data_IF_122384242466
#
_entry.id   IF_122384242466
#
_cell.length_a   1.000
_cell.length_b   1.000
_cell.length_c   1.000
_cell.angle_alpha   90.00
_cell.angle_beta   90.00
_cell.angle_gamma   90.00
#
_symmetry.space_group_name_H-M   'P 1'
#
loop_
_entity.id
_entity.type
_entity.pdbx_description
1 polymer ?
#
# COMPACT_ATOMS: atom_id res chain seq x y z
N UNK A 1 -36.70 -11.74 55.08
CA UNK A 1 -36.05 -12.47 54.48
C UNK A 1 -35.99 -13.08 53.08
N UNK A 2 -35.61 -12.00 52.55
CA UNK A 2 -35.13 -11.56 50.93
C UNK A 2 -33.81 -10.95 50.75
N UNK A 3 -32.50 -10.86 51.81
CA UNK A 3 -31.43 -9.94 51.90
C UNK A 3 -30.08 -11.15 51.52
N UNK A 4 -30.44 -12.32 52.10
CA UNK A 4 -29.30 -13.51 52.29
C UNK A 4 -29.42 -14.21 50.83
N UNK A 5 -30.00 -13.72 49.78
CA UNK A 5 -29.99 -14.72 49.10
C UNK A 5 -28.88 -13.85 47.72
N UNK A 6 -28.36 -12.81 47.22
CA UNK A 6 -28.01 -12.22 46.32
C UNK A 6 -26.37 -12.19 46.72
N UNK A 7 -26.12 -12.24 47.96
CA UNK A 7 -24.52 -12.67 47.93
C UNK A 7 -23.64 -13.97 47.77
N UNK A 8 -25.22 -14.49 47.20
CA UNK A 8 -24.49 -16.11 47.33
C UNK A 8 -24.34 -16.12 45.57
N UNK A 9 -25.23 -15.66 45.15
CA UNK A 9 -24.82 -15.61 43.46
C UNK A 9 -23.75 -14.44 42.64
N UNK A 10 -23.63 -14.08 43.58
CA UNK A 10 -22.41 -12.96 43.26
C UNK A 10 -21.23 -13.41 43.68
N UNK A 11 -20.86 -14.37 44.66
CA UNK A 11 -19.57 -14.97 44.44
C UNK A 11 -19.64 -16.34 44.30
N UNK A 12 -20.62 -16.68 42.94
CA UNK A 12 -20.67 -17.57 42.01
C UNK A 12 -19.52 -17.34 41.12
N UNK A 13 -20.10 -15.88 40.42
CA UNK A 13 -19.97 -15.55 39.27
C UNK A 13 -18.50 -15.00 39.65
N UNK A 14 -17.59 -14.72 40.69
CA UNK A 14 -16.17 -14.86 40.91
C UNK A 14 -15.16 -15.96 41.10
N UNK A 15 -15.87 -16.90 41.35
CA UNK A 15 -15.10 -18.13 41.00
C UNK A 15 -14.73 -18.66 39.68
N UNK A 16 -16.06 -18.27 38.58
CA UNK A 16 -15.83 -19.03 37.58
C UNK A 16 -15.50 -18.26 36.43
N UNK A 17 -14.47 -16.44 36.88
CA UNK A 17 -13.76 -15.88 36.18
C UNK A 17 -12.43 -16.29 36.31
N UNK A 18 -12.12 -17.42 36.92
CA UNK A 18 -10.34 -17.69 37.42
C UNK A 18 -10.09 -19.07 36.34
N UNK A 19 -10.43 -19.24 35.29
CA UNK A 19 -10.16 -19.87 34.00
C UNK A 19 -9.27 -18.83 33.73
N UNK A 20 -7.93 -18.96 33.74
CA UNK A 20 -6.96 -18.51 33.04
C UNK A 20 -6.98 -18.81 31.59
N UNK A 21 -7.46 -18.14 30.83
CA UNK A 21 -7.79 -18.17 28.99
C UNK A 21 -6.15 -18.05 28.96
N UNK A 22 -5.56 -18.46 28.66
CA UNK A 22 -4.24 -19.17 28.17
C UNK A 22 -4.37 -18.97 26.94
N UNK A 23 -4.13 -17.43 26.52
CA UNK A 23 -3.73 -16.95 25.03
C UNK A 23 -2.56 -17.68 24.59
N UNK A 24 -2.83 -18.44 23.86
CA UNK A 24 -2.02 -19.07 22.93
C UNK A 24 -0.94 -18.46 23.20
N UNK A 25 0.19 -19.83 23.27
CA UNK A 25 1.88 -19.42 23.23
C UNK A 25 2.32 -18.51 21.98
N UNK A 26 1.91 -18.88 20.55
CA UNK A 26 1.96 -17.83 19.30
C UNK A 26 1.82 -17.10 19.64
N UNK A 27 0.76 -16.12 20.43
CA UNK A 27 0.80 -14.83 20.30
C UNK A 27 1.80 -14.00 21.15
N UNK A 28 2.60 -14.73 22.01
CA UNK A 28 4.14 -14.16 22.42
C UNK A 28 5.27 -14.23 21.66
N UNK A 29 4.69 -15.07 20.45
CA UNK A 29 5.82 -14.42 19.54
C UNK A 29 5.68 -13.34 18.47
N UNK A 30 4.84 -12.69 18.70
CA UNK A 30 4.64 -11.52 17.87
C UNK A 30 4.27 -10.27 19.12
N UNK A 31 4.12 -10.41 20.06
CA UNK A 31 4.46 -9.51 21.05
C UNK A 31 5.54 -8.70 21.33
N UNK A 32 6.27 -7.47 21.21
CA UNK A 32 7.56 -6.96 21.40
C UNK A 32 8.19 -7.41 22.50
N UNK A 33 9.02 -8.66 22.30
CA UNK A 33 9.42 -9.02 23.35
C UNK A 33 11.10 -8.16 23.46
N UNK A 34 11.30 -7.65 24.24
CA UNK A 34 12.26 -6.17 24.37
C UNK A 34 13.37 -6.86 23.91
N UNK A 35 13.87 -6.47 22.70
CA UNK A 35 15.20 -6.52 22.23
C UNK A 35 15.49 -7.73 20.82
N UNK A 36 14.34 -7.75 20.25
CA UNK A 36 14.97 -8.22 18.40
C UNK A 36 13.93 -7.54 17.63
N UNK A 37 14.32 -6.58 16.84
CA UNK A 37 13.30 -5.93 15.49
C UNK A 37 13.04 -7.06 14.49
N UNK A 38 12.26 -8.17 15.24
CA UNK A 38 11.81 -9.07 14.31
C UNK A 38 11.34 -8.25 12.93
N UNK A 39 11.53 -7.85 12.14
CA UNK A 39 10.32 -7.78 10.80
C UNK A 39 9.58 -8.58 10.63
N UNK A 40 7.86 -7.83 10.23
CA UNK A 40 6.57 -8.51 10.09
C UNK A 40 6.31 -8.45 8.92
N UNK A 41 5.19 -8.87 8.23
CA UNK A 41 4.69 -8.04 7.04
C UNK A 41 2.91 -8.14 7.36
N UNK A 42 3.02 -6.85 7.67
CA UNK A 42 1.54 -6.72 7.45
C UNK A 42 0.66 -6.93 6.57
N UNK A 43 -0.42 -8.06 6.83
CA UNK A 43 -1.26 -7.67 5.87
C UNK A 43 -2.78 -7.43 5.40
N UNK A 44 -3.05 -6.32 4.93
CA UNK A 44 -5.12 -6.01 4.87
C UNK A 44 -5.57 -7.27 3.71
N UNK A 45 -6.70 -7.77 3.94
CA UNK A 45 -7.54 -8.77 3.25
C UNK A 45 -8.93 -8.32 3.43
N UNK A 46 -9.31 -8.98 2.32
CA UNK A 46 -11.26 -8.39 2.37
C UNK A 46 -11.87 -9.45 1.48
N UNK A 47 -12.92 -9.40 1.68
CA UNK A 47 -14.06 -10.44 0.86
C UNK A 47 -15.07 -9.31 -0.11
N UNK A 48 -14.17 -8.69 -0.31
CA UNK A 48 -14.35 -7.85 -1.63
C UNK A 48 -16.30 -7.09 -1.14
N UNK A 49 -16.91 -7.15 -0.84
CA UNK A 49 -17.55 -6.31 0.05
C UNK A 49 -18.14 -5.15 1.18
N UNK A 50 -17.74 -5.93 2.59
CA UNK A 50 -18.38 -5.64 3.43
C UNK A 50 -17.49 -5.50 4.54
N UNK A 51 -16.26 -6.52 4.38
CA UNK A 51 -15.40 -6.59 5.80
C UNK A 51 -14.14 -6.89 5.12
N UNK A 52 -13.21 -6.56 5.87
CA UNK A 52 -11.13 -6.71 5.87
C UNK A 52 -10.94 -7.08 6.86
N UNK A 53 -9.42 -7.68 7.06
CA UNK A 53 -9.09 -8.11 8.29
C UNK A 53 -7.81 -7.59 7.86
N UNK A 54 -7.32 -7.17 9.17
CA UNK A 54 -5.78 -7.04 9.13
C UNK A 54 -5.13 -8.39 10.06
N UNK A 55 -4.38 -9.06 9.11
CA UNK A 55 -2.99 -9.93 9.73
C UNK A 55 -1.70 -9.60 9.59
N UNK A 56 -0.98 -10.66 10.52
CA UNK A 56 0.43 -10.50 10.11
C UNK A 56 0.97 -11.71 9.74
N UNK A 57 1.90 -11.89 9.58
CA UNK A 57 3.18 -12.51 9.25
C UNK A 57 4.72 -12.14 9.91
N UNK A 58 5.04 -13.46 10.58
CA UNK A 58 6.54 -13.49 10.77
C UNK A 58 7.07 -13.78 9.48
N UNK A 59 8.25 -12.88 9.08
CA UNK A 59 8.95 -12.78 8.09
C UNK A 59 10.18 -14.02 7.76
N UNK A 60 10.24 -14.61 9.24
CA UNK A 60 11.71 -15.08 9.10
C UNK A 60 10.81 -16.87 9.16
N UNK A 61 10.11 -16.70 10.52
CA UNK A 61 9.62 -18.48 10.26
C UNK A 61 8.21 -18.32 9.50
N UNK A 62 7.65 -17.43 8.83
CA UNK A 62 6.90 -17.61 7.96
C UNK A 62 4.81 -17.90 8.42
N UNK A 63 5.13 -17.85 10.06
CA UNK A 63 3.86 -17.87 10.57
C UNK A 63 3.10 -16.94 10.63
N UNK A 64 1.68 -17.10 10.28
CA UNK A 64 0.67 -15.96 10.19
C UNK A 64 0.25 -16.09 11.29
N UNK A 65 -0.28 -14.96 11.67
CA UNK A 65 -2.03 -14.28 12.69
C UNK A 65 -2.09 -14.06 11.86
N UNK A 66 -3.46 -14.51 11.66
CA UNK A 66 -4.92 -14.41 10.64
C UNK A 66 -5.90 -13.45 11.75
N UNK A 67 -6.70 -12.38 11.09
CA UNK A 67 -7.57 -11.52 12.07
C UNK A 67 -7.19 -11.27 12.94
N UNK A 68 -6.34 -10.16 13.29
CA UNK A 68 -5.73 -9.34 14.48
C UNK A 68 -6.83 -8.30 14.74
N UNK A 69 -7.14 -7.63 13.60
CA UNK A 69 -8.62 -6.77 13.70
C UNK A 69 -9.62 -7.07 12.56
N UNK A 70 -10.54 -6.69 13.15
CA UNK A 70 -11.56 -6.19 11.76
C UNK A 70 -11.55 -5.09 11.38
N UNK A 71 -11.06 -4.65 10.26
CA UNK A 71 -11.14 -3.32 9.39
C UNK A 71 -12.34 -3.35 8.12
N UNK A 72 -12.17 -1.95 7.19
CA UNK A 72 -13.23 -2.40 6.26
C UNK A 72 -12.65 -3.08 4.89
N UNK A 73 -13.41 -3.32 3.95
CA UNK A 73 -13.04 -4.29 2.97
C UNK A 73 -12.29 -3.42 2.35
N UNK A 74 -12.30 -2.12 1.78
CA UNK A 74 -11.34 -1.43 1.12
C UNK A 74 -10.39 -0.19 1.65
N UNK A 75 -9.46 -1.02 2.47
CA UNK A 75 -8.57 -0.70 3.47
C UNK A 75 -6.65 -0.72 2.40
N UNK A 76 -5.97 -0.08 3.46
CA UNK A 76 -4.83 -0.01 3.08
C UNK A 76 -4.07 0.08 3.90
N UNK A 77 -2.69 -0.61 4.75
CA UNK A 77 -1.86 -0.68 5.64
C UNK A 77 -0.23 0.43 5.54
N UNK A 78 -0.16 1.20 6.48
CA UNK A 78 0.93 1.52 6.90
C UNK A 78 1.88 1.90 8.40
N UNK A 79 2.84 1.34 8.25
CA UNK A 79 3.71 1.27 9.66
C UNK A 79 4.41 2.46 9.87
N UNK A 80 4.56 2.98 10.75
CA UNK A 80 5.50 3.91 11.72
C UNK A 80 5.37 4.06 12.95
N UNK A 81 6.83 3.88 13.81
CA UNK A 81 7.07 3.99 14.89
C UNK A 81 6.41 3.32 16.28
N UNK A 82 6.38 1.54 15.45
CA UNK A 82 5.62 0.75 16.27
C UNK A 82 3.39 1.06 16.12
N UNK A 83 3.46 1.91 15.55
CA UNK A 83 1.78 1.84 15.14
C UNK A 83 1.46 1.52 14.03
N UNK A 84 0.45 0.80 13.97
CA UNK A 84 -0.02 0.34 12.31
C UNK A 84 -1.47 1.49 12.12
N UNK A 85 -1.17 2.36 11.14
CA UNK A 85 -2.35 2.78 10.55
C UNK A 85 -3.24 2.03 9.50
N UNK A 86 -4.29 1.84 9.53
CA UNK A 86 -5.41 1.67 8.43
C UNK A 86 -5.86 2.79 7.69
N UNK A 87 -5.69 2.95 6.53
CA UNK A 87 -6.52 3.65 6.07
C UNK A 87 -7.94 2.91 5.28
N UNK A 88 -8.82 3.37 5.73
CA UNK A 88 -10.31 2.54 5.43
C UNK A 88 -10.68 3.83 4.61
N UNK A 89 -10.33 3.03 3.23
CA UNK A 89 -10.82 4.25 2.05
C UNK A 89 -12.77 3.93 1.43
N UNK A 90 -12.74 4.42 0.30
CA UNK A 90 -14.29 4.52 0.08
C UNK A 90 -15.42 3.84 1.04
N UNK A 91 -16.19 5.01 1.57
CA UNK A 91 -17.29 4.92 2.20
C UNK A 91 -17.05 4.88 3.42
N UNK A 92 -15.68 4.65 4.12
CA UNK A 92 -15.67 4.28 5.42
C UNK A 92 -15.01 5.87 5.69
N UNK A 93 -14.14 6.24 4.83
CA UNK A 93 -13.18 7.57 5.06
C UNK A 93 -12.80 7.71 6.43
N UNK A 94 -12.01 7.07 6.57
CA UNK A 94 -11.44 7.05 8.10
C UNK A 94 -10.03 6.39 8.07
N UNK A 95 -9.72 7.03 9.68
CA UNK A 95 -7.77 6.49 9.66
C UNK A 95 -8.50 5.54 11.02
N UNK A 96 -7.53 4.39 10.83
CA UNK A 96 -7.75 3.53 11.99
C UNK A 96 -6.57 3.21 12.88
N UNK A 97 -6.16 3.66 13.91
CA UNK A 97 -4.50 3.34 14.77
C UNK A 97 -4.81 1.98 15.10
N UNK A 98 -4.15 1.12 15.11
CA UNK A 98 -4.00 -0.18 16.00
C UNK A 98 -2.64 -0.03 17.06
N UNK A 99 -2.52 -0.63 17.64
CA UNK A 99 -1.32 -0.93 19.03
C UNK A 99 -1.07 -2.09 18.84
N UNK A 100 0.17 -3.10 18.49
CA UNK A 100 0.94 -4.27 18.34
C UNK A 100 0.66 -4.49 19.96
N UNK A 101 1.76 -2.96 20.83
CA UNK A 101 1.73 -3.38 22.47
C UNK A 101 0.57 -3.64 23.15
N UNK A 102 -0.32 -3.61 22.66
CA UNK A 102 -2.33 -3.91 22.86
C UNK A 102 -2.47 -4.90 22.52
N UNK A 103 -2.12 -5.62 22.52
CA UNK A 103 -2.68 -6.90 20.67
C UNK A 103 -3.62 -6.63 19.90
N UNK A 104 -2.79 -5.48 19.13
CA UNK A 104 -3.38 -4.86 18.10
C UNK A 104 -5.25 -4.34 18.28
N UNK A 105 -5.08 -3.65 19.04
CA UNK A 105 -6.66 -3.38 19.74
C UNK A 105 -6.26 -1.89 19.12
N UNK A 106 -7.68 -1.42 18.67
CA UNK A 106 -7.46 0.11 18.39
C UNK A 106 -7.15 1.48 19.35
N UNK A 107 -6.51 1.99 19.01
CA UNK A 107 -6.45 3.06 19.85
C UNK A 107 -7.22 3.88 19.66
N UNK A 108 -7.31 4.26 18.27
CA UNK A 108 -7.81 5.86 17.59
C UNK A 108 -8.85 4.90 16.51
N UNK A 109 -9.89 5.78 16.10
CA UNK A 109 -10.51 6.13 14.58
C UNK A 109 -11.17 7.66 14.07
N UNK A 110 -10.87 7.83 13.26
CA UNK A 110 -10.98 9.11 13.14
C UNK A 110 -11.20 9.39 11.76
N UNK A 111 -12.11 10.17 11.35
CA UNK A 111 -13.08 10.48 10.32
C UNK A 111 -11.97 11.18 9.13
N UNK A 112 -12.39 11.38 7.84
CA UNK A 112 -11.67 12.17 7.01
C UNK A 112 -12.46 12.80 6.30
N UNK A 113 -13.92 12.77 6.69
CA UNK A 113 -15.09 13.21 5.98
C UNK A 113 -15.38 12.63 5.21
N UNK A 114 -16.79 12.54 5.13
CA UNK A 114 -17.60 11.27 4.30
C UNK A 114 -17.36 11.98 2.49
N UNK A 115 -17.44 10.74 1.82
CA UNK A 115 -17.18 11.08 0.76
C UNK A 115 -15.37 11.31 -0.16
N UNK A 116 -14.33 11.31 1.29
CA UNK A 116 -12.99 12.22 1.15
C UNK A 116 -12.52 11.08 0.33
N UNK A 117 -12.71 9.50 0.41
CA UNK A 117 -12.09 8.54 -0.23
C UNK A 117 -10.30 8.84 -0.05
N UNK A 118 -9.96 8.47 1.52
CA UNK A 118 -8.46 8.73 1.66
C UNK A 118 -7.64 7.81 0.70
N UNK A 119 -6.37 7.62 0.29
CA UNK A 119 -5.94 6.49 -0.39
C UNK A 119 -4.88 6.39 0.37
N UNK A 120 -3.67 7.23 1.05
CA UNK A 120 -2.93 6.43 1.82
C UNK A 120 -2.26 8.06 3.26
N UNK A 121 -1.79 7.70 3.75
CA UNK A 121 -1.13 8.14 5.10
C UNK A 121 0.72 8.49 5.35
N UNK A 122 1.12 9.19 5.56
CA UNK A 122 2.16 9.35 5.52
C UNK A 122 2.79 10.39 6.87
N UNK A 123 2.96 9.62 7.90
CA UNK A 123 3.49 10.02 9.05
C UNK A 123 4.51 10.69 9.34
N UNK A 124 4.81 12.07 9.40
CA UNK A 124 5.56 12.67 10.02
C UNK A 124 6.54 12.37 11.14
N UNK A 125 5.52 12.09 12.49
CA UNK A 125 6.13 12.07 13.51
C UNK A 125 4.91 11.75 14.64
N UNK A 126 4.99 11.48 15.57
CA UNK A 126 3.75 10.87 16.91
C UNK A 126 2.81 11.81 16.84
N UNK A 127 3.05 12.98 16.14
CA UNK A 127 1.82 14.11 16.34
C UNK A 127 0.88 14.52 15.17
N UNK A 128 2.02 13.95 13.82
CA UNK A 128 1.41 14.74 12.23
C UNK A 128 2.11 13.80 11.42
N UNK A 129 0.23 13.87 10.39
CA UNK A 129 0.60 13.17 9.47
C UNK A 129 -0.04 13.76 8.11
N UNK A 130 0.34 13.12 6.62
CA UNK A 130 -0.48 13.84 5.77
C UNK A 130 -1.55 12.10 5.46
N UNK A 131 -2.55 12.94 4.90
CA UNK A 131 -3.78 12.02 4.12
C UNK A 131 -3.97 12.40 2.90
N UNK A 132 -3.75 11.77 1.84
CA UNK A 132 -4.22 11.95 0.32
C UNK A 132 -5.14 11.90 0.37
N UNK A 133 -6.62 12.70 -0.08
CA UNK A 133 -7.50 11.93 -0.50
C UNK A 133 -8.63 12.41 -1.74
N UNK A 134 -8.62 11.21 -2.34
CA UNK A 134 -8.75 11.26 -3.70
C UNK A 134 -9.79 11.84 -4.25
N UNK A 135 -11.42 12.26 -3.69
CA UNK A 135 -12.13 13.24 -3.83
C UNK A 135 -11.93 14.22 -3.40
N UNK A 136 -10.78 14.96 -3.02
CA UNK A 136 -10.65 16.57 -2.52
C UNK A 136 -10.16 17.00 -3.27
N UNK A 137 -9.74 18.67 -3.38
CA UNK A 137 -8.93 18.98 -4.06
C UNK A 137 -7.93 19.74 -3.24
N UNK A 138 -7.57 18.95 -1.77
CA UNK A 138 -6.70 19.70 -0.66
C UNK A 138 -6.02 18.13 -0.36
N UNK A 139 -4.48 18.53 -0.13
CA UNK A 139 -3.96 17.47 1.04
C UNK A 139 -4.20 18.11 2.38
N UNK A 140 -4.49 16.38 2.76
CA UNK A 140 -5.10 17.05 4.68
C UNK A 140 -3.44 17.15 5.34
N UNK A 141 -3.94 17.55 6.01
CA UNK A 141 -2.47 18.24 7.39
C UNK A 141 -3.46 17.67 8.67
N UNK A 142 -3.06 15.80 9.30
CA UNK A 142 -3.76 15.95 10.49
C UNK A 142 -3.07 16.10 11.66
N UNK A 143 -3.39 16.56 12.81
CA UNK A 143 -3.11 16.01 14.32
C UNK A 143 -3.61 14.41 14.94
N UNK A 144 -2.44 13.80 14.95
CA UNK A 144 -2.79 12.21 15.27
C UNK A 144 -2.83 12.46 16.97
N UNK A 145 -3.18 13.24 17.68
CA UNK A 145 -3.52 12.79 19.11
C UNK A 145 -5.14 13.21 19.06
N UNK A 146 -5.28 14.34 17.89
CA UNK A 146 -6.67 14.33 18.00
C UNK A 146 -8.24 13.90 17.27
N UNK A 147 -7.05 13.56 16.02
CA UNK A 147 -7.79 13.25 15.14
C UNK A 147 -8.44 13.99 14.15
N UNK A 148 -7.63 15.58 14.00
CA UNK A 148 -8.32 16.21 13.88
C UNK A 148 -7.51 17.10 12.33
N UNK A 149 -8.00 17.45 11.35
CA UNK A 149 -7.66 17.97 9.96
C UNK A 149 -6.90 19.98 10.55
N UNK A 150 -5.88 20.20 10.51
CA UNK A 150 -5.83 21.20 11.26
C UNK A 150 -5.42 22.33 9.73
N UNK A 151 -5.13 21.40 9.26
CA UNK A 151 -4.51 22.21 7.67
C UNK A 151 -4.66 21.71 6.08
N UNK A 152 -4.68 22.22 5.31
CA UNK A 152 -5.62 22.02 4.18
C UNK A 152 -4.46 22.72 3.00
N UNK A 153 -3.90 21.46 2.88
CA UNK A 153 -2.47 22.18 1.42
C UNK A 153 -3.37 22.30 -0.14
N UNK A 154 -4.06 23.50 -0.62
CA UNK A 154 -4.85 23.64 -1.96
C UNK A 154 -3.72 23.18 -2.71
N UNK A 155 -4.48 21.91 -3.56
CA UNK A 155 -4.09 21.78 -5.20
C UNK A 155 -5.02 21.50 -6.14
N UNK A 156 -6.11 22.12 -5.86
CA UNK A 156 -7.33 22.39 -7.11
C UNK A 156 -6.40 22.70 -8.13
N UNK A 157 -5.44 23.71 -8.49
CA UNK A 157 -4.84 24.18 -9.35
C UNK A 157 -3.77 23.00 -9.97
N UNK A 158 -4.28 22.17 -9.36
CA UNK A 158 -3.38 20.76 -10.43
C UNK A 158 -3.82 19.23 -10.93
N UNK A 159 -5.54 20.28 -10.86
CA UNK A 159 -7.02 19.13 -11.25
C UNK A 159 -6.33 18.71 -12.88
N UNK A 160 -6.93 18.00 -13.53
CA UNK A 160 -6.66 17.79 -14.44
C UNK A 160 -7.42 19.28 -15.31
N UNK A 161 -7.11 19.74 -16.58
CA UNK A 161 -7.50 20.72 -17.67
C UNK A 161 -8.09 20.31 -18.82
N UNK A 162 -8.17 19.03 -19.02
CA UNK A 162 -9.36 18.55 -20.41
C UNK A 162 -10.07 17.33 -19.88
N UNK A 163 -11.21 17.02 -20.48
CA UNK A 163 -11.75 15.57 -20.74
C UNK A 163 -12.26 15.50 -22.16
N UNK A 164 -12.05 14.12 -22.37
CA UNK A 164 -12.54 13.52 -23.85
C UNK A 164 -13.83 13.57 -23.42
N UNK A 165 -14.08 13.35 -21.91
CA UNK A 165 -16.11 13.37 -21.69
C UNK A 165 -16.87 14.54 -22.42
N UNK A 166 -18.16 14.31 -22.89
CA UNK A 166 -19.30 15.39 -22.16
C UNK A 166 -19.73 15.76 -21.44
N UNK A 167 -19.05 15.39 -20.22
CA UNK A 167 -19.22 15.55 -18.70
C UNK A 167 -18.73 16.74 -18.85
N UNK A 168 -17.51 16.69 -19.42
CA UNK A 168 -16.11 17.48 -18.99
C UNK A 168 -15.37 17.35 -17.97
N UNK A 169 -14.61 18.06 -17.23
CA UNK A 169 -13.51 17.67 -16.40
C UNK A 169 -14.23 17.46 -15.04
N UNK A 170 -13.52 16.62 -13.80
CA UNK A 170 -14.33 16.58 -12.63
C UNK A 170 -13.84 17.33 -11.56
N UNK A 171 -12.52 18.56 -11.60
CA UNK A 171 -11.91 19.12 -11.05
C UNK A 171 -11.40 18.57 -9.52
N UNK A 172 -10.83 17.38 -10.15
CA UNK A 172 -10.27 16.32 -9.03
C UNK A 172 -8.66 16.40 -9.56
N UNK A 173 -7.60 16.15 -8.52
CA UNK A 173 -6.32 16.44 -8.54
C UNK A 173 -5.85 14.64 -8.71
N UNK A 174 -6.83 13.94 -8.37
CA UNK A 174 -6.96 12.04 -7.99
C UNK A 174 -5.62 12.17 -7.16
N UNK A 175 -5.39 12.62 -5.77
CA UNK A 175 -4.33 12.35 -4.98
C UNK A 175 -4.03 10.49 -4.72
N UNK A 176 -3.18 10.09 -4.50
CA UNK A 176 -2.47 8.82 -4.68
C UNK A 176 -1.95 8.62 -3.80
N UNK A 177 -0.65 7.56 -3.50
CA UNK A 177 0.55 7.27 -2.75
C UNK A 177 1.43 8.21 -2.20
N UNK A 178 1.41 8.31 -1.15
CA UNK A 178 2.67 8.90 -0.53
C UNK A 178 4.22 8.52 -0.21
N UNK A 179 5.26 9.24 -0.10
CA UNK A 179 6.14 8.56 0.32
C UNK A 179 6.91 9.68 0.95
N UNK A 180 7.39 9.92 2.56
CA UNK A 180 8.77 10.70 2.55
C UNK A 180 10.38 10.49 2.87
N UNK A 181 10.85 10.84 2.31
CA UNK A 181 12.18 11.03 2.08
C UNK A 181 12.97 12.20 2.73
N UNK A 182 13.81 12.06 3.85
CA UNK A 182 14.24 13.43 4.84
C UNK A 182 12.89 14.48 4.86
N UNK A 183 12.84 15.72 4.60
CA UNK A 183 11.94 16.21 5.09
C UNK A 183 11.53 17.13 3.99
N UNK A 184 11.33 15.94 2.73
CA UNK A 184 10.51 16.16 2.10
C UNK A 184 9.15 15.10 1.35
N UNK A 185 8.34 15.37 1.44
CA UNK A 185 6.85 14.97 1.35
C UNK A 185 6.50 14.49 -0.19
N UNK A 186 7.11 12.87 -0.93
CA UNK A 186 6.43 13.09 -2.86
C UNK A 186 4.78 12.67 -2.31
N UNK A 187 3.95 13.35 -3.30
CA UNK A 187 2.64 12.67 -3.38
C UNK A 187 2.64 12.54 -4.58
N UNK A 188 1.72 11.89 -5.32
CA UNK A 188 1.57 11.40 -6.33
C UNK A 188 -0.12 12.16 -6.51
N UNK A 189 -0.41 12.76 -7.92
CA UNK A 189 -1.03 13.43 -8.77
C UNK A 189 -1.46 12.89 -9.52
N UNK A 190 -2.80 11.43 -10.16
CA UNK A 190 -2.78 10.88 -11.15
C UNK A 190 -3.95 11.88 -11.99
N UNK A 191 -4.48 12.40 -11.72
CA UNK A 191 -4.83 13.14 -12.59
C UNK A 191 -5.64 12.62 -14.00
N UNK A 192 -6.62 11.38 -13.32
CA UNK A 192 -7.44 11.13 -13.98
C UNK A 192 -9.20 11.93 -14.66
N UNK A 193 -9.00 11.77 -15.95
CA UNK A 193 -10.70 11.74 -16.68
C UNK A 193 -11.54 10.86 -15.72
N UNK A 194 -12.16 10.89 -14.83
CA UNK A 194 -12.79 10.24 -14.37
C UNK A 194 -14.37 9.93 -15.29
N UNK A 195 -14.49 11.02 -15.67
CA UNK A 195 -15.84 10.95 -17.30
C UNK A 195 -15.57 10.69 -18.47
N UNK A 196 -14.08 10.15 -18.69
CA UNK A 196 -13.97 9.44 -19.82
C UNK A 196 -14.27 7.99 -19.28
N UNK A 197 -15.49 7.49 -20.33
CA UNK A 197 -15.80 6.49 -20.07
C UNK A 197 -14.89 5.21 -21.09
N UNK A 198 -13.51 5.89 -21.81
CA UNK A 198 -13.08 4.53 -22.60
C UNK A 198 -11.82 4.63 -21.86
N UNK A 199 -11.67 4.81 -20.71
CA UNK A 199 -10.51 4.71 -19.77
C UNK A 199 -9.70 5.43 -19.49
N UNK A 200 -8.62 5.17 -18.30
CA UNK A 200 -7.52 6.12 -17.46
C UNK A 200 -6.65 5.73 -17.93
N UNK A 201 -5.73 7.14 -17.51
CA UNK A 201 -6.25 8.50 -17.47
C UNK A 201 -6.88 9.04 -19.22
N UNK A 202 -7.24 10.02 -19.62
CA UNK A 202 -6.94 10.60 -20.62
C UNK A 202 -5.75 10.79 -21.54
N UNK A 203 -5.58 10.12 -22.67
CA UNK A 203 -4.00 10.04 -23.44
C UNK A 203 -3.21 11.33 -23.65
N UNK A 204 -4.48 12.24 -23.30
CA UNK A 204 -3.59 14.01 -23.34
C UNK A 204 -3.28 14.90 -21.41
N UNK A 205 -3.46 13.24 -20.85
CA UNK A 205 -3.52 14.34 -19.33
C UNK A 205 -2.08 13.76 -18.80
N UNK A 206 -1.19 15.09 -18.57
CA UNK A 206 -0.18 14.98 -17.59
C UNK A 206 -0.13 14.62 -15.97
N UNK A 207 -0.01 14.10 -15.51
CA UNK A 207 0.32 13.31 -14.26
C UNK A 207 1.52 14.20 -13.45
N UNK A 208 1.58 13.95 -12.02
CA UNK A 208 2.53 14.87 -11.40
C UNK A 208 3.22 14.50 -9.88
N UNK A 209 4.39 14.34 -9.65
CA UNK A 209 4.67 14.38 -8.23
C UNK A 209 4.68 15.80 -7.88
N UNK A 210 3.91 15.64 -6.84
CA UNK A 210 4.23 17.15 -5.97
C UNK A 210 5.31 16.55 -4.67
N UNK A 211 6.17 17.99 -4.89
CA UNK A 211 7.53 17.83 -3.69
C UNK A 211 6.40 19.01 -2.46
N UNK A 212 6.15 18.59 -1.38
CA UNK A 212 6.24 19.32 0.24
C UNK A 212 7.31 19.36 1.37
N UNK A 213 7.58 20.27 1.68
CA UNK A 213 8.44 20.78 2.84
C UNK A 213 7.73 19.96 3.81
N UNK A 214 7.98 18.96 4.68
CA UNK A 214 7.36 18.39 5.73
C UNK A 214 7.56 19.46 7.26
N UNK A 215 8.22 20.40 7.35
CA UNK A 215 8.49 21.55 8.08
C UNK A 215 7.59 22.38 7.91
N UNK A 216 7.53 22.76 6.93
CA UNK A 216 6.83 24.17 6.68
C UNK A 216 5.54 24.52 6.04
N UNK A 217 5.13 22.84 5.40
CA UNK A 217 3.83 21.87 4.82
C UNK A 217 3.39 23.51 3.58
N UNK A 218 5.01 23.72 3.11
CA UNK A 218 4.51 24.28 1.34
C UNK A 218 5.24 23.31 0.11
N UNK A 219 4.73 23.26 -1.03
CA UNK A 219 4.52 22.81 -2.00
C UNK A 219 6.32 23.86 -2.74
N UNK A 220 7.29 22.91 -2.73
CA UNK A 220 8.68 23.03 -3.36
C UNK A 220 8.02 23.07 -5.19
N UNK A 221 8.16 21.79 -5.39
CA UNK A 221 7.73 21.94 -6.60
C UNK A 221 6.88 21.00 -7.22
N UNK A 222 6.64 20.99 -8.54
CA UNK A 222 5.58 20.05 -8.86
C UNK A 222 6.17 19.40 -10.57
N UNK A 223 6.56 18.49 -10.48
CA UNK A 223 7.08 17.82 -11.13
C UNK A 223 6.21 16.64 -12.19
N UNK A 224 6.41 16.87 -13.47
CA UNK A 224 5.44 16.00 -14.14
C UNK A 224 6.22 14.52 -14.47
N UNK A 225 5.37 13.47 -14.49
CA UNK A 225 5.65 12.54 -14.67
C UNK A 225 6.33 12.10 -16.30
N UNK A 226 7.22 10.94 -15.96
CA UNK A 226 7.52 10.52 -17.38
C UNK A 226 6.53 9.89 -18.34
N UNK A 227 5.86 8.96 -17.60
CA UNK A 227 4.03 8.74 -18.09
C UNK A 227 3.07 9.27 -17.46
N UNK A 228 1.69 9.13 -17.57
CA UNK A 228 0.63 9.79 -17.00
C UNK A 228 0.61 8.42 -15.77
N UNK A 229 -0.20 8.63 -14.84
CA UNK A 229 -0.88 8.08 -13.97
C UNK A 229 -0.01 7.48 -13.33
N UNK A 230 0.56 7.92 -12.46
CA UNK A 230 1.16 7.34 -10.98
C UNK A 230 0.28 6.66 -10.20
N UNK A 231 0.84 4.87 -10.07
CA UNK A 231 0.35 3.73 -9.24
C UNK A 231 0.75 3.36 -8.78
N UNK A 232 0.28 2.44 -7.25
CA UNK A 232 0.97 1.90 -6.98
C UNK A 232 2.05 2.83 -5.75
N UNK A 233 2.64 1.92 -4.76
CA UNK A 233 3.73 2.29 -3.95
C UNK A 233 5.17 2.97 -5.29
N UNK A 234 5.24 3.96 -3.98
CA UNK A 234 6.61 4.75 -4.25
C UNK A 234 7.77 3.47 -3.70
N UNK A 235 8.91 3.78 -3.99
CA UNK A 235 10.28 3.61 -3.44
C UNK A 235 11.23 4.37 -3.71
N UNK A 236 12.01 4.40 -2.32
CA UNK A 236 13.53 5.38 -2.45
C UNK A 236 14.19 3.85 -2.91
N UNK A 237 15.22 4.65 -3.91
CA UNK A 237 16.26 3.58 -4.33
C UNK A 237 17.50 3.80 -4.93
N UNK A 238 18.74 3.23 -4.57
CA UNK A 238 19.76 3.89 -5.04
C UNK A 238 20.92 3.29 -6.40
N UNK A 239 20.57 3.78 -7.69
CA UNK A 239 21.18 3.67 -8.68
C UNK A 239 22.70 4.09 -9.19
N UNK A 240 23.96 3.45 -8.86
CA UNK A 240 25.02 3.70 -8.97
C UNK A 240 25.07 4.74 -7.68
N UNK A 241 25.48 5.87 -7.87
CA UNK A 241 25.58 6.70 -6.66
C UNK A 241 24.67 7.91 -6.46
N UNK A 242 23.54 7.46 -7.26
CA UNK A 242 22.57 8.37 -6.81
C UNK A 242 21.29 7.78 -6.66
N UNK A 243 20.73 8.93 -5.88
CA UNK A 243 19.27 8.52 -4.86
C UNK A 243 18.35 8.59 -5.61
N UNK A 244 17.04 7.87 -6.22
CA UNK A 244 15.91 8.11 -7.01
C UNK A 244 14.44 8.02 -6.15
N UNK A 245 13.37 8.21 -6.42
CA UNK A 245 11.69 7.49 -5.75
C UNK A 245 11.45 7.26 -7.50
N UNK A 246 11.80 5.97 -7.53
CA UNK A 246 10.73 4.71 -8.00
C UNK A 246 9.32 4.65 -7.94
N UNK A 247 8.45 4.63 -9.55
CA UNK A 247 7.40 4.75 -9.32
C UNK A 247 6.75 4.30 -10.58
N UNK A 248 5.56 3.30 -10.61
CA UNK A 248 5.17 2.69 -11.48
C UNK A 248 4.00 4.04 -12.26
N UNK A 249 4.15 3.81 -13.67
CA UNK A 249 3.60 4.87 -14.55
C UNK A 249 3.10 3.89 -15.45
N UNK A 250 1.82 3.23 -15.50
CA UNK A 250 1.10 2.28 -16.50
C UNK A 250 0.34 3.46 -17.37
N UNK A 251 0.11 4.53 -17.46
CA UNK A 251 -0.24 5.53 -18.49
C UNK A 251 -1.98 4.93 -18.14
N UNK A 252 -2.24 4.12 -19.77
CA UNK A 252 -3.81 3.76 -19.63
C UNK A 252 -4.06 2.43 -18.51
N UNK A 253 -4.27 2.03 -18.21
CA UNK A 253 -4.63 1.06 -17.45
C UNK A 253 -5.84 0.28 -17.89
N UNK A 254 -5.50 -0.83 -18.12
CA UNK A 254 -6.76 -2.11 -17.80
C UNK A 254 -6.76 -2.55 -19.19
N UNK A 255 -8.55 -1.81 -20.15
CA UNK A 255 -8.87 -2.83 -20.80
C UNK A 255 -8.72 -2.22 -22.46
N UNK A 256 -7.52 -1.60 -22.68
CA UNK A 256 -6.65 -1.14 -23.35
C UNK A 256 -5.11 -1.22 -23.14
N UNK A 257 -4.69 -1.97 -23.16
CA UNK A 257 -2.95 -1.99 -22.98
C UNK A 257 -2.33 -1.47 -24.04
N UNK A 258 -2.16 -0.30 -23.93
CA UNK A 258 -1.24 0.28 -25.47
C UNK A 258 0.49 0.20 -25.12
N UNK A 259 1.18 -0.16 -23.84
CA UNK A 259 2.27 -0.37 -23.24
C UNK A 259 2.75 0.88 -23.52
N UNK A 260 2.61 1.87 -23.45
CA UNK A 260 2.80 2.92 -23.48
C UNK A 260 3.43 3.71 -22.16
N UNK A 261 3.59 2.94 -20.79
CA UNK A 261 3.66 3.17 -19.46
C UNK A 261 5.28 2.61 -19.22
N UNK A 262 5.22 2.51 -17.60
CA UNK A 262 7.09 1.56 -17.19
C UNK A 262 6.87 2.23 -15.99
N UNK A 263 7.99 1.64 -15.60
CA UNK A 263 8.98 2.30 -14.17
C UNK A 263 9.28 3.39 -14.28
N UNK A 264 8.84 4.92 -13.73
CA UNK A 264 9.81 5.91 -13.67
C UNK A 264 10.79 5.75 -12.65
N UNK A 265 11.89 6.79 -12.71
CA UNK A 265 13.19 7.23 -11.75
C UNK A 265 13.00 8.95 -12.16
N UNK A 266 12.52 9.18 -10.49
CA UNK A 266 12.41 10.42 -10.23
C UNK A 266 13.69 11.12 -9.25
N UNK A 267 15.35 11.65 -9.97
CA UNK A 267 16.12 11.69 -9.41
C UNK A 267 16.16 12.90 -7.99
N UNK A 268 16.02 12.47 -6.88
CA UNK A 268 16.10 13.39 -5.67
C UNK A 268 16.44 14.41 -5.57
N UNK A 269 17.86 14.48 -6.29
CA UNK A 269 18.89 15.69 -6.08
C UNK A 269 18.32 16.82 -7.01
N UNK A 270 18.51 16.45 -8.41
CA UNK A 270 17.72 17.33 -9.70
C UNK A 270 16.59 18.15 -9.78
N UNK A 271 15.15 16.43 -9.22
CA UNK A 271 13.69 16.59 -9.28
C UNK A 271 13.80 17.05 -10.46
N UNK A 272 13.96 15.81 -11.40
CA UNK A 272 13.85 15.71 -12.62
C UNK A 272 13.82 13.85 -13.04
N UNK A 273 12.75 13.77 -13.61
CA UNK A 273 12.92 11.69 -14.18
C UNK A 273 14.07 11.94 -15.08
N UNK A 274 14.34 10.49 -14.90
CA UNK A 274 15.16 9.82 -16.18
C UNK A 274 14.59 9.74 -17.37
N UNK A 275 15.31 10.22 -18.61
CA UNK A 275 14.00 10.35 -19.79
C UNK A 275 14.45 8.57 -20.56
N UNK A 276 14.70 7.67 -19.66
CA UNK A 276 14.46 6.26 -19.75
C UNK A 276 13.78 5.58 -18.77
N UNK A 277 12.17 4.38 -18.87
CA UNK A 277 12.24 4.14 -17.76
C UNK A 277 12.94 3.18 -16.98
N UNK A 278 12.84 2.32 -15.84
CA UNK A 278 13.84 1.52 -15.12
C UNK A 278 13.32 0.16 -15.77
N UNK A 279 12.04 0.22 -16.35
CA UNK A 279 11.70 -0.89 -17.12
C UNK A 279 10.00 -0.64 -17.76
N UNK A 280 10.31 -1.17 -19.02
CA UNK A 280 9.26 -0.23 -20.21
C UNK A 280 8.00 -1.54 -20.38
N UNK A 281 6.74 -0.83 -20.06
CA UNK A 281 5.99 -1.79 -20.71
C UNK A 281 5.82 -2.35 -22.03
N UNK A 282 6.37 -2.24 -22.45
CA UNK A 282 6.52 -2.57 -24.17
C UNK A 282 7.99 -4.01 -23.86
N UNK A 283 8.93 -3.64 -23.25
CA UNK A 283 9.38 -5.25 -22.93
C UNK A 283 9.15 -5.89 -21.59
N UNK A 284 8.00 -5.38 -20.94
CA UNK A 284 6.67 -6.06 -19.50
C UNK A 284 6.15 -7.57 -21.10
N UNK A 285 5.43 -6.57 -21.79
CA UNK A 285 4.40 -7.16 -22.37
C UNK A 285 3.03 -7.42 -21.92
N UNK A 286 3.13 -6.33 -20.92
CA UNK A 286 2.04 -5.57 -20.24
C UNK A 286 1.97 -4.28 -19.52
N UNK A 287 0.83 -4.51 -18.96
CA UNK A 287 0.89 -2.87 -17.96
C UNK A 287 1.57 -2.84 -16.18
N UNK A 288 2.61 -2.34 -16.66
CA UNK A 288 3.42 -2.67 -14.69
C UNK A 288 2.49 -1.61 -13.64
N UNK A 289 1.75 -3.10 -12.64
CA UNK A 289 0.99 -2.52 -11.35
C UNK A 289 1.83 -2.30 -10.23
N UNK A 290 2.53 -2.90 -10.16
CA UNK A 290 3.71 -3.01 -8.69
C UNK A 290 4.46 -3.20 -8.98
N UNK A 291 5.82 -2.50 -8.28
CA UNK A 291 7.36 -3.23 -8.46
C UNK A 291 7.86 -3.27 -7.02
N UNK A 292 9.06 -3.99 -6.85
CA UNK A 292 9.71 -3.54 -5.99
C UNK A 292 11.51 -4.11 -6.20
N UNK A 293 12.36 -3.16 -6.14
CA UNK A 293 13.34 -2.42 -6.58
C UNK A 293 14.51 -3.17 -5.78
N UNK A 294 15.19 -4.71 -5.69
CA UNK A 294 16.41 -5.04 -4.46
C UNK A 294 17.59 -4.35 -4.57
N UNK A 295 18.30 -5.14 -6.14
CA UNK A 295 19.59 -3.94 -6.04
C UNK A 295 19.38 -2.58 -7.43
N UNK A 296 20.41 -1.98 -7.68
CA UNK A 296 20.59 -1.38 -9.38
C UNK A 296 20.54 -2.77 -10.25
N UNK A 297 20.71 -3.98 -10.05
CA UNK A 297 20.58 -5.25 -11.33
C UNK A 297 19.61 -6.21 -11.41
N UNK A 298 19.11 -6.09 -9.96
CA UNK A 298 17.23 -6.73 -9.58
C UNK A 298 16.63 -6.20 -9.41
N UNK A 299 15.17 -6.15 -10.17
CA UNK A 299 13.76 -5.57 -9.66
C UNK A 299 13.21 -6.75 -10.02
N UNK A 300 11.60 -6.76 -9.38
CA UNK A 300 10.62 -7.50 -9.68
C UNK A 300 9.59 -6.52 -9.91
N UNK A 301 8.54 -6.77 -10.81
CA UNK A 301 7.42 -6.12 -11.75
C UNK A 301 6.42 -6.80 -11.92
N UNK A 302 4.63 -6.68 -11.02
CA UNK A 302 3.61 -7.08 -11.65
C UNK A 302 3.30 -6.68 -12.76
N UNK A 303 2.91 -7.67 -13.68
CA UNK A 303 2.56 -7.27 -14.69
C UNK A 303 1.22 -7.92 -15.37
N UNK A 304 0.79 -7.08 -15.81
CA UNK A 304 -0.84 -7.44 -16.54
C UNK A 304 -1.13 -7.56 -17.85
N UNK A 305 -0.97 -8.46 -18.75
CA UNK A 305 -1.37 -8.36 -20.43
C UNK A 305 -2.41 -8.22 -20.61
N UNK A 306 -2.39 -7.74 -22.05
CA UNK A 306 -3.96 -7.60 -22.56
C UNK A 306 -4.84 -8.40 -22.49
N UNK A 307 -4.96 -9.57 -22.36
CA UNK A 307 -5.53 -11.23 -22.22
C UNK A 307 -6.10 -11.25 -20.28
N UNK A 308 -5.39 -10.16 -19.59
CA UNK A 308 -5.16 -9.97 -18.29
C UNK A 308 -4.67 -11.41 -17.40
N UNK A 309 -4.13 -11.72 -17.98
CA UNK A 309 -2.73 -12.63 -17.51
C UNK A 309 -1.88 -12.16 -16.73
N UNK A 310 -1.54 -12.67 -15.57
CA UNK A 310 -0.87 -12.01 -14.75
C UNK A 310 0.57 -12.45 -14.38
N UNK A 311 1.96 -12.05 -14.15
CA UNK A 311 3.05 -12.38 -14.32
C UNK A 311 3.98 -11.44 -13.42
N UNK A 312 5.03 -12.08 -12.50
CA UNK A 312 5.62 -11.58 -11.92
C UNK A 312 7.27 -11.74 -13.01
N UNK A 313 7.65 -10.53 -13.18
CA UNK A 313 8.80 -10.44 -13.87
C UNK A 313 10.03 -10.06 -13.36
N UNK A 314 10.88 -10.62 -13.48
CA UNK A 314 12.20 -10.15 -12.93
C UNK A 314 12.90 -9.45 -14.09
N UNK A 315 13.86 -7.75 -13.63
CA UNK A 315 14.40 -7.08 -14.54
C UNK A 315 15.23 -6.73 -13.72
N UNK A 316 16.47 -6.23 -14.66
CA UNK A 316 17.43 -5.22 -14.30
C UNK A 316 17.28 -3.63 -14.46
N UNK A 317 17.19 -3.01 -13.21
CA UNK A 317 16.61 -1.59 -13.50
C UNK A 317 17.63 -0.45 -13.85
N UNK A 318 19.07 -0.87 -14.24
CA UNK A 318 19.59 -0.17 -14.58
C UNK A 318 19.93 -0.12 -16.20
N UNK A 319 19.70 -1.16 -16.32
CA UNK A 319 19.80 -1.52 -18.09
C UNK A 319 18.15 -1.85 -18.84
N UNK A 320 17.02 -1.75 -17.77
CA UNK A 320 15.57 -1.99 -18.65
C UNK A 320 15.47 -2.88 -19.09
N UNK A 321 16.25 -4.13 -18.92
CA UNK A 321 16.26 -5.47 -19.17
C UNK A 321 15.37 -6.70 -18.41
N UNK A 322 14.38 -7.52 -19.52
CA UNK A 322 13.35 -8.58 -18.62
C UNK A 322 14.55 -10.05 -18.08
N UNK A 323 15.13 -10.16 -17.16
CA UNK A 323 15.44 -11.40 -17.06
C UNK A 323 15.16 -12.48 -16.59
N UNK A 324 14.03 -12.23 -16.68
CA UNK A 324 13.30 -13.73 -16.42
C UNK A 324 11.94 -13.50 -15.88
N UNK A 325 10.78 -14.83 -15.65
CA UNK A 325 9.22 -14.83 -15.25
C UNK A 325 9.49 -15.60 -14.16
N UNK A 326 9.24 -15.43 -12.89
CA UNK A 326 9.01 -16.11 -11.34
C UNK A 326 7.42 -16.85 -11.44
N UNK A 327 6.79 -16.43 -11.76
CA UNK A 327 5.16 -16.51 -11.58
C UNK A 327 4.10 -16.23 -12.82
N UNK A 328 3.22 -16.94 -12.90
CA UNK A 328 2.28 -16.43 -13.89
C UNK A 328 0.97 -17.16 -13.40
N UNK A 329 0.12 -16.04 -13.72
CA UNK A 329 -1.43 -16.69 -13.30
C UNK A 329 -2.60 -16.26 -14.58
N UNK A 330 -3.43 -16.95 -14.41
CA UNK A 330 -4.65 -17.12 -15.92
C UNK A 330 -5.34 -15.81 -15.95
N UNK A 331 -6.44 -15.49 -16.46
CA UNK A 331 -7.16 -14.16 -16.24
C UNK A 331 -7.89 -14.83 -15.39
N UNK A 332 -8.43 -15.81 -15.41
CA UNK A 332 -9.67 -16.35 -14.46
C UNK A 332 -8.72 -16.52 -12.83
N UNK A 333 -7.85 -16.10 -12.56
CA UNK A 333 -7.48 -16.78 -11.21
C UNK A 333 -7.69 -14.62 -10.77
N UNK A 334 -7.73 -14.38 -9.00
CA UNK A 334 -7.71 -13.08 -9.10
C UNK A 334 -6.92 -12.34 -8.93
N UNK A 335 -6.91 -11.35 -8.23
CA UNK A 335 -5.57 -10.27 -8.55
C UNK A 335 -4.53 -10.82 -7.87
N UNK A 336 -3.21 -10.24 -8.45
CA UNK A 336 -2.18 -9.67 -7.52
C UNK A 336 -2.08 -8.67 -6.55
N UNK A 337 -2.22 -9.12 -5.16
CA UNK A 337 -2.53 -7.40 -4.65
C UNK A 337 -1.63 -6.63 -3.93
N UNK A 338 -0.22 -7.07 -4.36
CA UNK A 338 1.00 -6.33 -3.86
C UNK A 338 2.78 -7.54 -3.75
N UNK A 339 3.28 -6.20 -4.34
CA UNK A 339 4.63 -6.80 -3.56
C UNK A 339 5.55 -6.33 -2.80
N UNK A 340 6.41 -7.12 -2.06
CA UNK A 340 6.96 -6.13 -0.64
C UNK A 340 8.10 -7.18 -0.23
N UNK A 341 9.12 -6.79 -0.28
CA UNK A 341 10.48 -7.30 -0.14
C UNK A 341 11.18 -7.15 1.36
N UNK A 342 11.63 -8.42 1.99
CA UNK A 342 11.64 -8.11 3.46
C UNK A 342 13.59 -7.74 3.76
N UNK A 343 13.80 -7.50 4.73
CA UNK A 343 15.34 -7.19 4.51
C UNK A 343 16.61 -8.49 4.34
N UNK A 344 15.73 -9.44 4.45
CA UNK A 344 16.36 -10.79 4.35
C UNK A 344 16.26 -11.28 2.58
N UNK A 345 15.50 -10.32 1.90
CA UNK A 345 15.54 -10.75 0.25
C UNK A 345 14.44 -11.50 -0.06
N UNK A 346 13.84 -12.07 0.76
CA UNK A 346 12.25 -12.82 0.74
C UNK A 346 11.41 -11.86 0.00
N UNK A 347 11.14 -12.02 -1.30
CA UNK A 347 10.07 -11.43 -1.87
C UNK A 347 8.56 -12.06 -1.80
N UNK A 348 7.68 -11.17 -1.16
CA UNK A 348 6.73 -11.54 -0.72
C UNK A 348 4.95 -11.17 -2.00
N UNK A 349 4.40 -12.44 -1.86
CA UNK A 349 3.22 -11.87 -3.16
C UNK A 349 1.94 -12.09 -2.68
N UNK A 350 1.00 -11.06 -2.47
CA UNK A 350 -0.21 -11.20 -2.40
C UNK A 350 -1.42 -11.65 -3.37
N UNK A 351 -1.71 -13.00 -3.21
CA UNK A 351 -2.93 -13.13 -4.59
C UNK A 351 -4.10 -13.43 -3.56
N UNK A 352 -5.13 -12.47 -4.27
CA UNK A 352 -6.60 -12.63 -4.07
C UNK A 352 -6.87 -13.65 -5.15
N UNK A 353 -6.19 -14.70 -5.42
CA UNK A 353 -7.05 -16.17 -5.65
C UNK A 353 -8.25 -16.33 -5.15
N UNK A 354 -9.02 -16.63 -5.83
CA UNK A 354 -10.84 -17.32 -5.71
C UNK A 354 -10.64 -18.59 -4.55
N UNK A 355 -9.85 -19.28 -5.63
CA UNK A 355 -9.97 -20.85 -4.89
C UNK A 355 -8.94 -20.73 -3.48
N UNK A 356 -7.49 -20.12 -3.70
CA UNK A 356 -6.61 -20.42 -3.07
C UNK A 356 -6.00 -19.22 -2.62
N UNK A 357 -6.14 -18.26 -1.87
CA UNK A 357 -6.04 -16.95 -1.54
C UNK A 357 -4.97 -16.98 -0.51
N UNK A 358 -3.59 -16.10 -0.62
CA UNK A 358 -2.54 -16.04 0.51
C UNK A 358 -1.53 -14.98 0.37
N UNK A 359 -0.75 -15.75 0.95
CA UNK A 359 0.66 -15.30 0.50
C UNK A 359 1.79 -15.94 0.28
N UNK A 360 2.45 -15.88 -0.70
CA UNK A 360 2.89 -16.74 -1.65
C UNK A 360 4.38 -16.25 -1.40
N UNK A 361 5.39 -16.77 -0.93
CA UNK A 361 6.47 -15.94 -0.91
C UNK A 361 7.91 -16.99 -1.27
N UNK A 362 8.90 -16.19 -1.76
CA UNK A 362 9.98 -16.75 -2.57
C UNK A 362 11.36 -15.95 -2.15
N UNK A 363 12.56 -16.97 -2.45
CA UNK A 363 13.90 -16.51 -1.47
C UNK A 363 14.39 -16.76 -2.65
N UNK A 364 15.31 -16.10 -2.90
CA UNK A 364 17.26 -15.95 -3.83
C UNK A 364 17.89 -16.72 -3.50
N UNK A 365 17.90 -18.56 -4.08
CA UNK A 365 18.97 -18.92 -3.76
C UNK A 365 20.35 -19.12 -4.64
N UNK A 366 21.27 -19.27 -4.52
CA UNK A 366 22.10 -19.24 -5.90
C UNK A 366 22.15 -18.35 -6.87
N UNK A 367 21.23 -17.17 -7.04
CA UNK A 367 21.35 -16.11 -7.94
C UNK A 367 20.20 -16.36 -8.66
N UNK A 368 19.06 -17.69 -7.77
CA UNK A 368 17.78 -17.68 -8.29
C UNK A 368 16.60 -17.29 -7.64
N UNK A 369 15.62 -16.74 -8.20
CA UNK A 369 14.55 -16.77 -6.75
C UNK A 369 13.16 -17.85 -7.40
N UNK A 370 13.24 -18.74 -6.05
CA UNK A 370 12.26 -19.89 -6.24
C UNK A 370 11.53 -19.67 -5.05
N UNK A 371 10.49 -20.35 -4.88
CA UNK A 371 8.84 -20.11 -4.29
C UNK A 371 9.49 -21.06 -3.19
N UNK A 372 9.59 -21.18 -2.30
CA UNK A 372 9.77 -21.51 -0.86
C UNK A 372 8.20 -21.98 0.20
N UNK A 373 7.09 -21.31 -0.85
CA UNK A 373 5.81 -22.18 0.01
C UNK A 373 4.71 -23.06 -0.63
N UNK A 374 5.37 -23.99 0.20
CA UNK A 374 4.30 -24.99 -0.90
C UNK A 374 2.95 -24.74 -1.25
N UNK A 375 2.12 -23.74 -0.56
CA UNK A 375 0.91 -23.40 -0.48
C UNK A 375 1.11 -22.13 -0.13
N UNK A 376 -0.03 -20.94 -0.42
CA UNK A 376 -0.52 -19.77 -0.41
C UNK A 376 -0.42 -19.76 1.01
N UNK A 377 0.23 -19.12 2.14
CA UNK A 377 -0.52 -18.23 3.57
C UNK A 377 -1.30 -17.86 4.11
N UNK A 378 -2.28 -18.73 4.30
CA UNK A 378 -3.36 -17.87 4.49
C UNK A 378 -3.71 -17.19 5.34
N UNK A 379 -4.23 -15.51 5.51
CA UNK A 379 -4.74 -14.83 6.40
C UNK A 379 -6.23 -14.21 6.39
N UNK A 380 -6.78 -15.31 6.39
CA UNK A 380 -8.18 -15.12 6.37
C UNK A 380 -9.08 -15.14 5.51
N UNK A 381 -8.84 -14.11 4.96
CA UNK A 381 -9.89 -13.25 3.37
C UNK A 381 -8.44 -13.19 2.45
N UNK A 382 -9.30 -12.75 0.87
CA UNK A 382 -8.35 -12.40 0.57
C UNK A 382 -7.70 -11.23 0.32
N UNK A 383 -5.70 -11.02 0.14
CA UNK A 383 -5.00 -10.33 0.50
C UNK A 383 -5.23 -9.05 -0.50
N UNK A 384 -4.93 -7.76 -0.04
CA UNK A 384 -5.45 -6.75 -0.69
C UNK A 384 -4.37 -5.83 -0.61
N UNK A 385 -3.46 -5.75 0.09
CA UNK A 385 -2.70 -4.57 0.33
C UNK A 385 -1.43 -5.39 1.70
N UNK A 386 -0.17 -4.69 1.17
CA UNK A 386 1.01 -5.36 2.33
C UNK A 386 1.99 -4.20 2.71
N UNK A 387 2.35 -4.72 4.03
CA UNK A 387 3.40 -3.52 4.55
C UNK A 387 4.59 -4.17 5.29
N UNK A 388 5.39 -3.98 4.84
CA UNK A 388 6.91 -4.05 6.34
C UNK A 388 6.71 -3.80 7.39
N UNK A 389 6.84 -4.28 8.45
CA UNK A 389 6.25 -3.28 9.91
C UNK A 389 7.80 -3.52 10.18
N UNK A 390 8.11 -2.57 10.59
CA UNK A 390 9.73 -3.05 11.25
C UNK A 390 10.11 -2.35 13.15
#
# INVERSE_FOLDING_TARGET
>A
MILKNITFILFFILLYCKNDIQRPSILSLFLPQGGSDVEKLGVVSTDFSSGGRFSMIDTSSLVALPTLSYIHSDAVVRFYNQKIYIVNRLNRDSILILNPLLGYLPLQEFSMGSGSNPQDIAVVNDSKAYVSLYNRTYLAVVDLNTGQIYKKIDLAVYSETFSTSSSGIDGKPEMAKMIIYENILYLQLQRLDRNDISGFPSPNTDSYIIKINIITDEIISVIKTLYPNPFGKMQKITLGSENFIAVCLPARLGYISQLDGGIGALNISTGEFRTSPLYSEKDAGGDILDMVIKTDTEGYAYVLDSSFNKSIQRFNPSSGVKTGTLATYSSNLGNISGLVLSQSGKLFLGSADYNNPGITVFETANGELRQITASPISVGLRPFDLEILK
#
